data_IF_503612749122
#
_entry.id   IF_503612749122
#
_cell.length_a   1.000
_cell.length_b   1.000
_cell.length_c   1.000
_cell.angle_alpha   90.00
_cell.angle_beta   90.00
_cell.angle_gamma   90.00
#
_symmetry.space_group_name_H-M   'P 1'
#
loop_
_entity.id
_entity.type
_entity.pdbx_description
1 polymer ?
#
# COMPACT_ATOMS: atom_id res chain seq x y z
N UNK A 1 40.75 -4.22 52.64
CA UNK A 1 40.66 -2.63 52.41
C UNK A 1 41.01 -2.82 50.27
N UNK A 2 39.81 -2.60 50.30
CA UNK A 2 39.92 -2.05 49.08
C UNK A 2 40.53 -2.84 47.87
N UNK A 3 40.10 -3.80 47.08
CA UNK A 3 38.50 -3.35 45.85
C UNK A 3 39.41 -2.48 44.74
N UNK A 4 40.08 -3.16 43.54
CA UNK A 4 39.83 -2.54 42.69
C UNK A 4 39.04 -3.45 41.04
N UNK A 5 37.85 -2.50 40.86
CA UNK A 5 36.85 -2.16 39.99
C UNK A 5 37.51 -3.12 38.71
N UNK A 6 36.20 -3.97 38.38
CA UNK A 6 36.27 -4.76 36.97
C UNK A 6 35.68 -3.27 36.15
N UNK A 7 35.72 -3.50 34.76
CA UNK A 7 35.69 -1.96 34.13
C UNK A 7 34.47 -2.79 32.58
N UNK A 8 33.55 -2.98 32.79
CA UNK A 8 32.73 -3.18 31.44
C UNK A 8 32.33 -2.04 30.74
N UNK A 9 33.38 -1.93 30.03
CA UNK A 9 32.74 -0.54 28.45
C UNK A 9 31.96 -1.32 27.85
N UNK A 10 31.05 -0.77 28.09
CA UNK A 10 30.03 -1.37 27.06
C UNK A 10 30.21 -1.60 25.28
N UNK A 11 29.40 -2.46 25.04
CA UNK A 11 29.16 -2.71 23.64
C UNK A 11 28.00 -1.74 23.29
N UNK A 12 27.72 -0.68 23.82
CA UNK A 12 26.51 -0.01 23.40
C UNK A 12 27.01 -0.04 21.22
N UNK A 13 26.41 -0.99 20.45
CA UNK A 13 26.63 -0.75 19.05
C UNK A 13 25.08 0.31 18.94
N UNK A 14 25.07 1.43 19.30
CA UNK A 14 24.11 1.97 18.33
C UNK A 14 23.80 1.57 16.72
N UNK A 15 23.43 1.19 16.29
CA UNK A 15 23.06 1.43 14.99
C UNK A 15 22.31 2.28 14.82
N UNK A 16 23.87 2.74 13.96
CA UNK A 16 23.66 4.17 13.29
C UNK A 16 22.67 3.98 11.98
N UNK A 17 21.71 4.44 12.15
CA UNK A 17 20.84 4.34 10.90
C UNK A 17 21.63 4.41 9.33
N UNK A 18 21.52 3.07 9.00
CA UNK A 18 21.80 3.15 7.41
C UNK A 18 20.58 3.97 6.68
N UNK A 19 21.59 4.97 6.65
CA UNK A 19 20.61 6.13 5.64
C UNK A 19 21.00 5.48 3.91
N UNK A 20 20.26 6.30 2.91
CA UNK A 20 20.61 6.46 1.35
C UNK A 20 19.93 5.19 0.79
N UNK A 21 20.54 5.06 -0.32
CA UNK A 21 19.65 4.09 -1.28
C UNK A 21 20.68 2.90 -0.58
N UNK A 22 21.55 2.32 -0.19
CA UNK A 22 22.22 0.68 0.29
C UNK A 22 21.54 0.49 1.50
N UNK A 23 21.08 1.23 2.01
CA UNK A 23 19.96 1.19 3.28
C UNK A 23 18.54 0.56 2.72
N UNK A 24 18.09 0.79 1.54
CA UNK A 24 16.89 -0.36 1.11
C UNK A 24 16.81 -1.58 1.39
N UNK A 25 15.62 -2.19 2.30
CA UNK A 25 15.36 -3.62 2.14
C UNK A 25 15.20 -4.83 1.00
N UNK A 26 16.00 -5.60 0.50
CA UNK A 26 15.70 -6.56 -0.26
C UNK A 26 14.59 -7.04 -0.39
N UNK A 27 13.86 -7.26 -1.26
CA UNK A 27 12.49 -8.58 -1.76
C UNK A 27 12.69 -9.19 -0.38
N UNK A 28 11.58 -9.50 0.33
CA UNK A 28 11.44 -10.83 0.60
C UNK A 28 12.14 -10.76 2.55
N UNK A 29 12.92 -9.58 2.58
CA UNK A 29 13.36 -8.98 3.91
C UNK A 29 12.41 -8.67 4.83
N UNK A 30 12.40 -8.76 5.66
CA UNK A 30 11.39 -8.18 7.24
C UNK A 30 11.33 -6.60 6.47
N UNK A 31 10.59 -5.73 6.46
CA UNK A 31 10.18 -4.55 5.90
C UNK A 31 10.43 -3.59 4.78
N UNK A 32 11.35 -4.85 3.49
CA UNK A 32 10.66 -4.71 2.20
C UNK A 32 8.69 -4.42 1.90
N UNK A 33 9.27 -3.48 0.63
CA UNK A 33 7.73 -3.60 0.01
C UNK A 33 7.55 -4.70 -0.70
N UNK A 34 5.91 -5.19 -0.55
CA UNK A 34 5.58 -6.33 -1.56
C UNK A 34 6.16 -5.84 -2.96
N UNK A 35 6.79 -6.94 -3.60
CA UNK A 35 6.92 -6.92 -4.92
C UNK A 35 5.28 -6.47 -5.92
N UNK A 36 5.74 -5.17 -6.55
CA UNK A 36 4.59 -4.73 -7.62
C UNK A 36 4.47 -6.23 -8.91
N UNK A 37 3.14 -6.04 -8.81
CA UNK A 37 3.13 -7.29 -10.13
C UNK A 37 2.42 -6.52 -11.29
N UNK A 38 1.97 -4.94 -11.21
CA UNK A 38 1.24 -4.52 -12.28
C UNK A 38 -0.09 -4.21 -12.31
N UNK A 39 -0.32 -4.79 -11.17
CA UNK A 39 -1.74 -4.41 -10.33
C UNK A 39 -2.45 -3.11 -10.69
N UNK A 40 -3.80 -2.58 -11.38
CA UNK A 40 -4.40 -1.82 -11.10
C UNK A 40 -4.70 -1.12 -9.93
N UNK A 41 -4.85 -2.25 -9.03
CA UNK A 41 -5.56 -1.64 -7.59
C UNK A 41 -4.47 -1.93 -6.62
N UNK A 42 -3.19 -1.96 -6.91
CA UNK A 42 -2.04 -1.95 -6.08
C UNK A 42 -1.20 -0.95 -6.34
N UNK A 43 -1.29 -0.45 -7.45
CA UNK A 43 -0.49 0.27 -8.42
C UNK A 43 -0.50 1.98 -6.39
N UNK A 44 -0.96 2.18 -6.39
CA UNK A 44 -1.37 3.44 -5.76
C UNK A 44 -0.65 2.96 -4.39
N UNK A 45 -1.23 2.61 -3.66
CA UNK A 45 -0.31 1.71 -2.51
C UNK A 45 1.35 1.44 -2.36
N UNK A 46 1.73 1.07 -3.74
CA UNK A 46 2.98 0.66 -3.73
C UNK A 46 3.38 2.04 -4.02
N UNK A 47 3.09 2.52 -4.64
CA UNK A 47 3.96 4.17 -4.83
C UNK A 47 4.11 4.88 -3.42
N UNK A 48 2.54 4.71 -2.58
CA UNK A 48 2.92 5.64 -1.30
C UNK A 48 4.18 4.38 -0.03
N UNK A 49 3.71 3.49 -0.02
CA UNK A 49 4.84 2.72 0.38
C UNK A 49 5.98 2.69 0.21
N UNK A 50 6.23 2.63 -1.25
CA UNK A 50 7.68 3.34 -1.23
C UNK A 50 8.06 4.48 -0.90
N UNK A 51 7.58 5.95 -1.30
CA UNK A 51 7.50 7.01 -0.74
C UNK A 51 7.80 6.84 0.38
N UNK A 52 7.33 5.96 1.47
CA UNK A 52 7.61 6.29 3.18
C UNK A 52 8.14 5.29 3.16
N UNK A 53 9.07 4.53 2.50
CA UNK A 53 10.09 4.23 2.78
C UNK A 53 11.66 5.06 1.97
N UNK A 54 11.01 5.82 1.23
CA UNK A 54 12.21 6.76 0.78
C UNK A 54 12.10 7.72 2.27
N UNK A 55 11.76 8.47 2.65
CA UNK A 55 11.53 9.29 3.48
C UNK A 55 11.97 8.68 4.97
N UNK A 56 12.05 7.20 5.27
CA UNK A 56 12.58 6.66 6.29
C UNK A 56 13.77 6.42 6.27
N UNK A 57 14.12 6.74 5.01
CA UNK A 57 15.86 6.42 4.72
C UNK A 57 16.55 7.59 3.71
N UNK A 58 15.87 8.49 4.31
CA UNK A 58 16.28 9.99 3.80
C UNK A 58 16.85 9.78 2.10
N UNK A 59 16.08 9.00 1.36
CA UNK A 59 16.07 9.12 -0.09
C UNK A 59 15.66 10.28 -0.49
N UNK A 60 15.61 11.92 -0.89
CA UNK A 60 15.24 12.55 -1.03
C UNK A 60 15.11 12.85 -2.74
N UNK A 61 16.79 12.70 -3.22
CA UNK A 61 16.73 12.80 -4.42
C UNK A 61 15.63 12.12 -5.85
N UNK A 62 15.22 12.58 -6.40
CA UNK A 62 14.63 12.04 -7.69
C UNK A 62 15.17 11.08 -8.40
N UNK A 63 16.52 11.52 -8.67
CA UNK A 63 17.29 10.23 -9.63
C UNK A 63 17.43 8.98 -9.07
N UNK A 64 17.24 9.27 -7.36
CA UNK A 64 17.40 7.97 -6.54
C UNK A 64 16.19 7.17 -6.17
N UNK A 65 15.39 8.24 -6.45
CA UNK A 65 13.71 7.57 -6.26
C UNK A 65 13.61 6.33 -7.07
N UNK A 66 14.05 7.33 -8.41
CA UNK A 66 13.32 6.32 -9.74
C UNK A 66 14.33 5.23 -10.26
N UNK A 67 15.69 4.95 -9.48
CA UNK A 67 16.13 4.28 -10.39
C UNK A 67 16.14 3.09 -8.75
N UNK A 68 15.81 3.48 -8.09
CA UNK A 68 15.88 2.24 -6.90
C UNK A 68 14.30 1.53 -7.09
N UNK A 69 13.08 2.28 -7.36
CA UNK A 69 11.53 1.84 -7.16
C UNK A 69 11.84 0.48 -8.19
N UNK A 70 12.69 0.08 -8.93
CA UNK A 70 12.84 -1.15 -9.97
C UNK A 70 12.79 -2.01 -9.26
N UNK A 71 13.82 -2.37 -7.82
CA UNK A 71 14.11 -3.29 -7.23
C UNK A 71 12.95 -3.83 -6.56
N UNK A 72 11.58 -3.40 -6.81
CA UNK A 72 9.97 -3.38 -6.16
C UNK A 72 9.34 -4.14 -7.22
N UNK A 73 9.74 -4.34 -8.28
CA UNK A 73 9.07 -4.75 -9.82
C UNK A 73 9.52 -6.10 -10.24
N UNK A 74 8.02 -6.78 -10.50
CA UNK A 74 8.15 -7.74 -11.61
C UNK A 74 9.18 -7.34 -12.31
N UNK A 75 10.25 -8.51 -13.29
CA UNK A 75 10.53 -8.09 -14.46
C UNK A 75 10.00 -7.19 -15.36
N UNK A 76 8.95 -8.19 -16.11
CA UNK A 76 7.80 -7.07 -17.06
C UNK A 76 7.67 -5.23 -16.39
N UNK A 77 7.33 -5.22 -15.59
CA UNK A 77 7.28 -4.41 -14.45
C UNK A 77 8.29 -3.10 -14.63
N UNK A 78 9.46 -4.01 -14.16
CA UNK A 78 11.17 -3.02 -14.41
C UNK A 78 11.01 -2.53 -16.30
N UNK A 79 10.94 -3.59 -17.05
CA UNK A 79 11.07 -3.33 -18.02
C UNK A 79 10.53 -2.27 -18.48
N UNK A 80 9.06 -2.22 -18.34
CA UNK A 80 8.21 -1.20 -18.86
C UNK A 80 8.71 0.36 -17.73
N UNK A 81 8.85 0.04 -16.90
CA UNK A 81 9.60 1.38 -16.35
C UNK A 81 10.54 1.77 -16.63
N UNK A 82 11.65 1.30 -17.14
CA UNK A 82 12.96 1.59 -17.79
C UNK A 82 12.70 2.02 -19.03
N UNK A 83 11.39 2.00 -19.94
CA UNK A 83 11.02 2.34 -20.97
C UNK A 83 10.43 3.83 -21.07
N UNK A 84 10.53 4.07 -19.63
CA UNK A 84 9.44 5.30 -20.05
C UNK A 84 10.06 6.69 -20.02
N UNK A 85 10.37 7.25 -20.67
CA UNK A 85 11.00 9.03 -20.87
C UNK A 85 10.91 9.60 -19.77
N UNK A 86 9.92 9.26 -18.85
CA UNK A 86 10.23 10.08 -17.44
C UNK A 86 11.19 9.30 -16.22
N UNK A 87 11.30 7.91 -16.86
CA UNK A 87 12.40 7.06 -15.83
C UNK A 87 13.94 7.73 -16.50
N UNK A 88 14.05 7.88 -17.68
CA UNK A 88 14.86 8.71 -18.68
C UNK A 88 15.65 10.27 -17.56
N UNK A 89 14.74 10.68 -17.69
CA UNK A 89 15.10 12.17 -17.08
C UNK A 89 14.69 12.48 -15.26
N UNK A 90 14.98 10.98 -15.31
CA UNK A 90 14.91 10.84 -13.57
C UNK A 90 13.68 11.92 -12.58
N UNK A 91 12.95 12.57 -13.29
CA UNK A 91 11.71 12.75 -12.98
C UNK A 91 10.54 12.00 -11.93
N UNK A 92 10.78 12.35 -10.51
CA UNK A 92 9.77 11.00 -9.64
C UNK A 92 8.60 11.66 -10.09
N UNK A 93 8.43 13.32 -10.23
CA UNK A 93 6.72 13.72 -10.30
C UNK A 93 6.38 13.00 -11.50
N UNK A 94 7.04 13.19 -12.50
CA UNK A 94 6.29 13.13 -14.11
C UNK A 94 6.17 10.97 -13.84
N UNK A 95 7.83 10.83 -13.69
CA UNK A 95 7.50 9.04 -13.68
C UNK A 95 6.01 8.18 -12.75
N UNK A 96 5.83 9.22 -11.09
CA UNK A 96 4.76 8.76 -10.61
C UNK A 96 3.46 8.92 -11.20
N UNK A 97 3.32 9.45 -12.05
CA UNK A 97 2.13 10.12 -12.96
C UNK A 97 1.91 9.27 -14.26
N UNK A 98 3.04 8.74 -14.61
CA UNK A 98 2.59 7.86 -15.46
C UNK A 98 2.60 6.61 -15.49
N UNK A 99 3.45 5.65 -14.21
CA UNK A 99 2.69 5.11 -13.60
C UNK A 99 1.48 5.28 -13.08
N UNK A 100 0.90 5.42 -12.66
CA UNK A 100 -1.03 5.79 -12.60
C UNK A 100 -0.78 5.41 -13.67
N UNK A 101 -1.18 6.36 -14.58
CA UNK A 101 -1.38 6.53 -15.96
C UNK A 101 -1.70 5.25 -16.17
N UNK A 102 -0.62 4.74 -16.81
CA UNK A 102 -0.73 3.59 -17.63
C UNK A 102 -0.91 2.49 -16.74
N UNK A 103 -0.84 1.87 -15.40
CA UNK A 103 -1.86 1.19 -14.61
C UNK A 103 -2.63 1.23 -14.34
N UNK A 104 -3.88 2.15 -15.27
CA UNK A 104 -5.02 2.84 -14.93
C UNK A 104 -5.52 3.00 -13.69
N UNK A 105 -4.46 3.60 -12.55
CA UNK A 105 -5.22 3.69 -11.00
C UNK A 105 -6.20 4.29 -11.01
N UNK A 106 -7.32 4.83 -12.25
CA UNK A 106 -8.42 5.10 -11.45
C UNK A 106 -9.38 4.35 -11.94
N UNK A 107 -9.27 3.13 -12.62
CA UNK A 107 -9.77 1.71 -12.46
C UNK A 107 -10.26 0.84 -11.23
N UNK A 108 -9.23 1.41 -10.20
CA UNK A 108 -9.78 1.31 -8.65
C UNK A 108 -10.53 1.88 -7.99
N UNK A 109 -11.39 3.41 -8.84
CA UNK A 109 -12.85 3.73 -8.89
C UNK A 109 -13.57 3.34 -9.23
N UNK A 110 -13.49 1.74 -9.51
CA UNK A 110 -14.45 0.68 -10.49
C UNK A 110 -14.34 -0.15 -9.32
N UNK A 111 -14.17 -0.28 -8.46
CA UNK A 111 -13.79 -1.22 -7.39
C UNK A 111 -14.87 -2.13 -6.94
N UNK A 112 -16.11 -1.42 -6.63
CA UNK A 112 -17.59 -2.02 -6.79
C UNK A 112 -18.33 -0.85 -6.87
N UNK A 113 -19.48 -1.93 -7.62
CA UNK A 113 -20.90 -1.07 -8.00
C UNK A 113 -22.04 -1.68 -7.18
N UNK A 114 -22.77 -0.58 -6.91
CA UNK A 114 -24.17 -0.50 -6.36
C UNK A 114 -25.04 -1.65 -6.30
N UNK A 115 -24.52 -2.61 -7.17
CA UNK A 115 -25.65 -4.04 -7.48
C UNK A 115 -24.77 -4.96 -6.40
N UNK A 116 -23.13 -4.62 -6.25
CA UNK A 116 -22.41 -5.21 -5.50
C UNK A 116 -23.06 -4.85 -3.88
N UNK A 117 -23.17 -3.63 -3.48
CA UNK A 117 -23.72 -4.03 -2.46
C UNK A 117 -25.47 -4.60 -1.93
N UNK A 118 -26.13 -4.31 -3.33
CA UNK A 118 -27.67 -4.96 -3.28
C UNK A 118 -27.50 -6.43 -3.11
N UNK A 119 -26.93 -7.12 -4.04
CA UNK A 119 -26.46 -8.30 -4.22
C UNK A 119 -25.96 -8.52 -2.51
N UNK A 120 -25.17 -8.25 -1.82
CA UNK A 120 -24.38 -8.77 -0.83
C UNK A 120 -25.84 -8.71 0.35
N UNK A 121 -26.45 -7.39 0.52
CA UNK A 121 -27.77 -6.94 1.23
C UNK A 121 -28.57 -8.52 1.12
N UNK A 122 -29.22 -8.53 -0.05
CA UNK A 122 -29.88 -9.50 -0.58
C UNK A 122 -29.79 -11.06 0.09
N UNK A 123 -28.20 -11.42 -0.47
CA UNK A 123 -27.65 -12.34 0.08
C UNK A 123 -27.84 -12.72 1.75
N UNK A 124 -27.80 -12.12 2.35
CA UNK A 124 -27.29 -12.16 3.72
C UNK A 124 -28.85 -11.86 4.49
N UNK A 125 -30.04 -11.30 3.28
CA UNK A 125 -31.11 -11.21 4.54
C UNK A 125 -31.81 -12.72 4.07
N UNK A 126 -31.61 -13.16 2.80
CA UNK A 126 -32.27 -14.41 2.30
C UNK A 126 -31.32 -15.68 3.48
N UNK A 127 -30.23 -15.66 3.65
CA UNK A 127 -29.34 -16.43 4.69
C UNK A 127 -29.75 -16.49 5.80
N UNK A 128 -30.57 -16.79 6.28
CA UNK A 128 -31.50 -17.00 7.35
C UNK A 128 -30.93 -15.99 9.15
N UNK A 129 -31.64 -14.85 9.38
CA UNK A 129 -31.33 -14.13 10.34
C UNK A 129 -29.46 -14.69 11.47
N UNK A 130 -28.79 -13.50 11.51
CA UNK A 130 -27.93 -13.68 12.16
C UNK A 130 -28.12 -15.27 13.56
N UNK A 131 -27.01 -16.07 12.99
CA UNK A 131 -27.27 -17.15 14.17
C UNK A 131 -26.52 -16.67 15.18
N UNK A 132 -25.40 -15.74 15.63
CA UNK A 132 -24.33 -15.39 16.42
C UNK A 132 -24.38 -14.06 16.09
N UNK A 133 -23.33 -13.37 17.35
CA UNK A 133 -22.67 -12.10 17.15
C UNK A 133 -21.56 -12.24 15.84
N UNK A 134 -20.84 -13.36 16.17
CA UNK A 134 -19.74 -13.44 15.11
C UNK A 134 -20.15 -13.30 13.30
N UNK A 135 -21.33 -14.07 12.80
CA UNK A 135 -21.71 -14.17 11.75
C UNK A 135 -22.29 -12.69 11.72
N UNK A 136 -22.92 -11.63 12.37
CA UNK A 136 -23.62 -10.58 12.60
C UNK A 136 -22.30 -9.50 12.27
N UNK A 137 -21.02 -9.75 12.71
CA UNK A 137 -19.58 -8.82 12.90
C UNK A 137 -19.06 -9.12 11.53
N UNK A 138 -19.29 -10.25 11.09
CA UNK A 138 -18.42 -10.65 9.71
C UNK A 138 -19.43 -9.85 8.76
N UNK A 139 -20.72 -10.04 8.56
CA UNK A 139 -21.70 -9.47 7.89
C UNK A 139 -20.98 -7.66 7.64
N UNK A 140 -21.09 -7.28 9.10
CA UNK A 140 -20.76 -5.29 9.53
C UNK A 140 -19.67 -5.46 8.60
N UNK A 141 -18.45 -6.17 8.51
CA UNK A 141 -16.69 -6.07 8.54
C UNK A 141 -17.22 -6.17 6.18
N UNK A 142 -17.75 -6.94 6.11
CA UNK A 142 -18.11 -7.21 5.06
C UNK A 142 -19.07 -6.07 4.07
N UNK A 143 -20.37 -5.47 4.36
CA UNK A 143 -20.85 -4.36 4.59
C UNK A 143 -20.46 -3.25 4.40
N UNK A 144 -19.42 -2.73 5.27
CA UNK A 144 -18.40 -1.92 5.42
C UNK A 144 -17.46 -1.59 4.26
N UNK A 145 -16.80 -2.33 4.31
CA UNK A 145 -15.88 -2.95 2.87
C UNK A 145 -16.40 -2.69 1.41
N UNK A 146 -17.49 -3.08 1.10
CA UNK A 146 -18.31 -2.56 0.06
C UNK A 146 -18.92 -0.66 -0.06
N UNK A 147 -20.20 -0.62 0.99
CA UNK A 147 -20.72 0.94 1.08
C UNK A 147 -19.90 1.42 1.71
N UNK A 148 -18.64 1.34 2.65
CA UNK A 148 -17.79 2.34 3.34
C UNK A 148 -17.19 2.83 1.86
N UNK A 149 -16.18 1.82 1.10
CA UNK A 149 -16.19 2.48 -0.73
C UNK A 149 -16.61 3.31 -1.41
N UNK A 150 -18.09 2.95 -1.51
CA UNK A 150 -19.08 3.30 -2.28
C UNK A 150 -19.50 4.65 -1.41
N UNK A 151 -19.77 4.66 -0.55
CA UNK A 151 -19.85 6.31 0.17
C UNK A 151 -18.50 6.88 -0.08
N UNK A 152 -17.13 6.59 0.17
CA UNK A 152 -16.15 7.47 -0.05
C UNK A 152 -15.61 7.91 -1.82
N UNK A 153 -16.34 7.12 -2.34
CA UNK A 153 -15.76 7.62 -3.78
C UNK A 153 -17.42 8.24 -4.37
N UNK A 154 -18.12 8.71 -3.43
CA UNK A 154 -19.43 9.41 -3.85
C UNK A 154 -20.23 8.77 -4.56
N UNK A 155 -20.20 7.32 -4.78
CA UNK A 155 -21.40 6.47 -5.55
C UNK A 155 -22.58 6.32 -4.95
N UNK A 156 -22.75 6.32 -3.62
CA UNK A 156 -24.51 6.57 -2.81
C UNK A 156 -23.79 7.64 -1.73
N UNK A 157 -24.83 7.77 -1.25
CA UNK A 157 -25.33 9.03 -0.39
C UNK A 157 -25.37 8.45 1.04
N UNK A 158 -25.22 8.78 2.34
CA UNK A 158 -25.77 8.67 3.60
C UNK A 158 -26.96 8.07 3.65
N UNK A 159 -27.79 8.56 3.35
CA UNK A 159 -29.18 8.51 2.98
C UNK A 159 -29.75 6.84 2.16
N UNK A 160 -29.01 6.48 1.10
CA UNK A 160 -28.79 5.44 0.28
C UNK A 160 -28.15 4.37 1.37
N UNK A 161 -27.34 4.44 2.12
CA UNK A 161 -26.20 3.75 2.99
C UNK A 161 -27.68 3.20 4.18
N UNK A 162 -28.03 4.62 4.74
CA UNK A 162 -28.55 3.96 5.96
C UNK A 162 -30.09 3.05 5.88
N UNK A 163 -30.62 3.23 3.85
CA UNK A 163 -31.45 1.77 3.80
C UNK A 163 -31.17 0.61 4.01
N UNK A 164 -29.83 0.05 4.44
CA UNK A 164 -29.38 -1.60 4.40
C UNK A 164 -29.32 -1.83 5.77
N UNK A 165 -29.46 -0.78 7.06
CA UNK A 165 -29.36 -1.30 8.02
C UNK A 165 -30.42 -1.17 8.66
#
# INVERSE_FOLDING_TARGET
>A
MTSRSESPSAKAHRSALETGPNSLPIIGHKGAPKKFTGKFNEVKLFLQHYERLCAQKNITLDEEKVENITQYCSRHVREFMEGLPSYTSRNWTAFSKDILKFYDAEKDTRRYKYTDLENYVQKSRGASTFKDLAAWKKYNREFIRIAGWLLSNGKITQTELNLYF
#
